data_IF_540136539287
#
_entry.id   IF_540136539287
#
_cell.length_a   1.000
_cell.length_b   1.000
_cell.length_c   1.000
_cell.angle_alpha   90.00
_cell.angle_beta   90.00
_cell.angle_gamma   90.00
#
_symmetry.space_group_name_H-M   'P 1'
#
loop_
_entity.id
_entity.type
_entity.pdbx_description
1 polymer ?
#
# COMPACT_ATOMS: atom_id res chain seq x y z
N UNK A 1 -9.33 -2.75 -1.25
CA UNK A 1 -10.27 -3.11 -2.45
C UNK A 1 -9.58 -4.54 -3.11
N UNK A 2 -10.35 -5.39 -3.21
CA UNK A 2 -10.15 -6.37 -4.27
C UNK A 2 -11.17 -6.36 -5.66
N UNK A 3 -10.56 -6.04 -6.76
CA UNK A 3 -11.12 -6.09 -8.33
C UNK A 3 -10.65 -7.23 -9.01
N UNK A 4 -10.17 -8.39 -8.40
CA UNK A 4 -9.96 -9.51 -9.69
C UNK A 4 -9.03 -9.30 -10.36
N UNK A 5 -9.89 -9.64 -11.54
CA UNK A 5 -8.97 -9.90 -13.32
C UNK A 5 -9.32 -8.84 -14.10
N UNK A 6 -8.16 -8.32 -14.81
CA UNK A 6 -8.98 -7.20 -15.31
C UNK A 6 -9.32 -7.79 -17.11
N UNK A 7 -10.16 -7.25 -17.11
CA UNK A 7 -10.64 -7.62 -18.43
C UNK A 7 -9.30 -7.42 -19.85
N UNK A 8 -9.74 -8.20 -20.90
CA UNK A 8 -8.57 -7.95 -22.37
C UNK A 8 -8.42 -6.70 -22.46
N UNK A 9 -9.39 -6.21 -22.55
CA UNK A 9 -9.89 -4.86 -24.39
C UNK A 9 -11.18 -4.47 -23.35
N UNK A 10 -11.48 -3.10 -23.87
CA UNK A 10 -12.47 -2.47 -24.20
C UNK A 10 -13.31 -1.79 -22.73
N UNK A 11 -14.26 -1.28 -22.66
CA UNK A 11 -14.46 -0.45 -21.85
C UNK A 11 -14.80 -0.85 -20.30
N UNK A 12 -14.71 -1.58 -20.38
CA UNK A 12 -15.26 -2.43 -19.00
C UNK A 12 -13.11 -2.60 -18.25
N UNK A 13 -12.37 -2.85 -19.03
CA UNK A 13 -11.04 -2.65 -19.12
C UNK A 13 -10.89 -1.50 -18.23
N UNK A 14 -10.79 0.05 -19.05
CA UNK A 14 -10.59 1.32 -19.10
C UNK A 14 -11.47 1.79 -18.12
N UNK A 15 -12.09 1.20 -17.66
CA UNK A 15 -13.04 1.74 -15.90
C UNK A 15 -12.68 1.22 -15.10
N UNK A 16 -11.80 -0.06 -14.90
CA UNK A 16 -11.30 -0.81 -13.56
C UNK A 16 -10.05 0.00 -14.04
N UNK A 17 -9.93 0.62 -14.69
CA UNK A 17 -8.01 1.30 -15.05
C UNK A 17 -8.66 2.55 -14.48
N UNK A 18 -9.23 3.52 -14.64
CA UNK A 18 -9.55 4.68 -14.09
C UNK A 18 -10.25 4.49 -12.41
N UNK A 19 -10.86 3.46 -12.31
CA UNK A 19 -11.34 2.90 -10.57
C UNK A 19 -9.78 2.99 -9.86
N UNK A 20 -8.74 2.27 -10.17
CA UNK A 20 -7.37 2.02 -9.87
C UNK A 20 -6.87 3.37 -9.64
N UNK A 21 -6.97 4.18 -11.12
CA UNK A 21 -6.36 5.51 -10.96
C UNK A 21 -6.85 6.42 -9.36
N UNK A 22 -8.47 6.71 -9.37
CA UNK A 22 -8.89 7.19 -8.47
C UNK A 22 -9.13 6.88 -6.95
N UNK A 23 -8.75 5.28 -6.47
CA UNK A 23 -8.86 4.75 -5.66
C UNK A 23 -8.42 5.47 -4.60
N UNK A 24 -8.80 5.95 -3.35
CA UNK A 24 -8.18 6.16 -1.98
C UNK A 24 -7.51 4.64 -0.78
N UNK A 25 -8.22 3.55 -1.57
CA UNK A 25 -7.59 2.50 -0.58
C UNK A 25 -6.62 1.91 -1.87
N UNK A 26 -5.65 0.92 -1.34
CA UNK A 26 -5.22 -0.10 -1.69
C UNK A 26 -5.81 -0.85 -2.28
N UNK A 27 -5.07 -0.85 -4.46
CA UNK A 27 -6.10 -1.99 -5.17
C UNK A 27 -5.37 -3.55 -5.08
N UNK A 28 -5.92 -4.51 -4.97
CA UNK A 28 -5.38 -5.78 -5.41
C UNK A 28 -5.80 -6.30 -6.85
N UNK A 29 -5.34 -6.65 -7.79
CA UNK A 29 -5.76 -7.09 -9.00
C UNK A 29 -4.81 -8.60 -9.11
N UNK A 30 -5.44 -9.73 -9.59
CA UNK A 30 -4.59 -10.57 -10.03
C UNK A 30 -4.76 -10.75 -11.73
N UNK A 31 -3.37 -10.97 -12.44
CA UNK A 31 -3.17 -11.14 -13.64
C UNK A 31 -2.58 -12.33 -14.05
N UNK A 32 -2.69 -12.51 -15.33
CA UNK A 32 -1.60 -13.89 -15.77
C UNK A 32 -0.49 -13.50 -16.05
N UNK A 33 0.64 -13.89 -15.94
CA UNK A 33 1.63 -13.78 -16.16
C UNK A 33 2.53 -12.92 -17.67
N UNK A 34 1.61 -13.39 -18.83
CA UNK A 34 1.71 -12.83 -19.82
C UNK A 34 1.44 -11.78 -20.19
N UNK A 35 0.87 -11.03 -19.13
CA UNK A 35 0.12 -9.82 -19.42
C UNK A 35 0.48 -8.79 -18.20
N UNK A 36 1.01 -9.19 -17.82
CA UNK A 36 1.78 -8.84 -16.37
C UNK A 36 2.20 -7.28 -17.07
N UNK A 37 3.17 -7.39 -17.52
CA UNK A 37 4.05 -6.46 -17.86
C UNK A 37 3.21 -4.98 -18.53
N UNK A 38 2.10 -6.04 -19.35
CA UNK A 38 1.24 -4.76 -20.10
C UNK A 38 -0.02 -4.13 -19.30
N UNK A 39 -0.34 -4.96 -18.06
CA UNK A 39 -0.73 -4.87 -16.83
C UNK A 39 0.07 -3.18 -16.34
N UNK A 40 0.80 -3.35 -15.84
CA UNK A 40 1.85 -2.65 -15.07
C UNK A 40 1.85 -0.74 -16.41
N UNK A 41 2.13 -1.53 -17.50
CA UNK A 41 2.47 -0.32 -18.12
C UNK A 41 1.30 0.74 -18.12
N UNK A 42 0.17 -0.38 -18.54
CA UNK A 42 -1.65 0.24 -18.67
C UNK A 42 -1.77 1.29 -17.40
N UNK A 43 -1.38 0.62 -16.21
CA UNK A 43 -1.87 1.20 -14.66
C UNK A 43 -0.63 2.05 -14.41
N UNK A 44 0.64 2.40 -15.18
CA UNK A 44 1.67 3.80 -15.33
C UNK A 44 0.94 4.84 -15.96
N UNK A 45 0.92 4.46 -17.26
CA UNK A 45 -0.42 5.21 -17.69
C UNK A 45 -1.19 6.26 -16.73
N UNK A 46 -2.20 5.52 -16.30
CA UNK A 46 -3.21 6.01 -16.11
C UNK A 46 -3.36 6.62 -14.33
N UNK A 47 -2.34 5.79 -13.76
CA UNK A 47 -1.82 5.90 -12.29
C UNK A 47 -0.99 6.75 -11.82
N UNK A 48 0.11 7.11 -12.93
CA UNK A 48 0.90 7.45 -12.78
C UNK A 48 2.44 6.83 -12.52
N UNK A 49 3.42 7.22 -13.57
CA UNK A 49 4.59 6.49 -13.55
C UNK A 49 5.50 6.21 -12.19
N UNK A 50 5.33 6.70 -11.42
CA UNK A 50 5.88 6.59 -9.75
C UNK A 50 5.25 6.08 -9.32
N UNK A 51 3.57 5.58 -9.76
CA UNK A 51 2.56 5.19 -8.32
C UNK A 51 3.25 3.61 -7.59
N UNK A 52 3.74 3.72 -6.05
CA UNK A 52 3.75 2.45 -5.45
C UNK A 52 3.08 1.38 -5.84
N UNK A 53 3.95 0.25 -6.00
CA UNK A 53 3.13 -1.58 -6.75
C UNK A 53 4.17 -2.11 -6.03
N UNK A 54 3.49 -3.19 -5.37
CA UNK A 54 3.95 -4.60 -5.39
C UNK A 54 3.32 -5.48 -6.15
N UNK A 55 4.17 -6.74 -6.01
CA UNK A 55 3.57 -7.49 -7.49
C UNK A 55 4.59 -9.04 -6.42
N UNK A 56 2.96 -9.95 -5.84
CA UNK A 56 3.63 -11.10 -5.68
C UNK A 56 3.26 -12.10 -7.00
N UNK A 57 4.56 -13.01 -6.74
CA UNK A 57 4.58 -14.28 -7.62
C UNK A 57 4.10 -15.53 -6.30
N UNK A 58 3.23 -16.25 -7.28
CA UNK A 58 3.75 -17.80 -6.12
C UNK A 58 4.17 -18.94 -7.90
N UNK A 59 5.54 -18.78 -7.52
CA UNK A 59 6.13 -19.98 -8.39
C UNK A 59 5.89 -21.69 -7.76
N UNK A 60 5.99 -21.78 -6.66
CA UNK A 60 5.84 -23.31 -5.98
C UNK A 60 5.24 -22.85 -4.25
N UNK A 61 4.18 -23.78 -3.86
CA UNK A 61 4.04 -23.63 -2.49
C UNK A 61 5.23 -23.37 -1.38
N UNK A 62 6.35 -23.19 -1.69
CA UNK A 62 7.84 -23.14 -1.18
C UNK A 62 8.46 -21.57 -1.25
N UNK A 63 8.25 -21.28 -2.72
CA UNK A 63 9.25 -19.99 -3.14
C UNK A 63 8.03 -18.84 -3.62
N UNK A 64 7.65 -18.17 -2.37
CA UNK A 64 7.15 -16.66 -3.18
C UNK A 64 8.23 -15.64 -3.27
N UNK A 65 8.20 -14.77 -4.29
CA UNK A 65 8.71 -13.51 -4.54
C UNK A 65 7.57 -12.51 -4.63
N UNK A 66 8.62 -11.26 -4.37
CA UNK A 66 7.88 -10.15 -4.13
C UNK A 66 8.82 -8.94 -4.97
N UNK A 67 7.96 -8.56 -5.98
CA UNK A 67 8.86 -6.92 -6.00
C UNK A 67 8.29 -6.06 -6.26
N UNK A 68 8.87 -5.30 -5.52
CA UNK A 68 8.17 -3.98 -5.27
C UNK A 68 9.32 -2.61 -5.53
N UNK A 69 8.15 -1.46 -6.19
CA UNK A 69 8.94 -0.46 -6.48
C UNK A 69 8.07 0.50 -7.31
N UNK A 70 8.21 1.55 -7.80
CA UNK A 70 7.05 2.20 -9.15
C UNK A 70 6.77 1.60 -9.76
N UNK A 71 5.27 1.91 -10.40
CA UNK A 71 4.64 1.08 -11.67
C UNK A 71 5.98 0.90 -13.05
N UNK A 72 6.72 1.75 -13.49
CA UNK A 72 7.53 1.88 -14.59
C UNK A 72 8.93 0.97 -13.97
N UNK A 73 9.33 1.06 -13.00
CA UNK A 73 10.71 0.31 -12.39
C UNK A 73 10.14 -1.09 -12.61
N UNK A 74 8.97 -1.41 -11.92
CA UNK A 74 8.56 -2.89 -11.31
C UNK A 74 7.91 -3.34 -13.05
N UNK A 75 7.56 -2.64 -13.74
CA UNK A 75 7.47 -3.01 -15.19
C UNK A 75 8.78 -3.29 -16.20
N UNK A 76 9.79 -2.12 -15.92
CA UNK A 76 11.02 -2.74 -16.81
C UNK A 76 11.00 -3.55 -16.10
N UNK A 77 11.39 -4.29 -14.74
CA UNK A 77 11.82 -5.47 -14.11
C UNK A 77 11.49 -6.34 -15.03
N UNK A 78 10.43 -6.70 -14.87
CA UNK A 78 9.61 -7.92 -15.37
C UNK A 78 9.24 -8.21 -17.49
N UNK A 79 10.07 -7.21 -17.97
CA UNK A 79 10.13 -6.99 -18.90
C UNK A 79 10.89 -7.43 -19.52
N UNK A 80 12.29 -7.89 -18.86
CA UNK A 80 13.61 -8.49 -18.44
C UNK A 80 13.33 -10.02 -17.96
N UNK A 81 12.38 -9.89 -16.74
CA UNK A 81 12.23 -11.36 -15.76
C UNK A 81 10.68 -11.17 -15.89
N UNK A 82 10.13 -12.34 -16.73
CA UNK A 82 9.02 -12.50 -17.06
C UNK A 82 7.98 -13.09 -16.26
N UNK A 83 7.48 -12.64 -15.49
CA UNK A 83 6.63 -13.66 -14.02
C UNK A 83 6.50 -14.95 -14.50
N UNK A 84 6.38 -16.03 -13.75
CA UNK A 84 5.93 -17.02 -13.70
C UNK A 84 4.75 -17.45 -12.90
N UNK A 85 3.55 -18.18 -13.28
CA UNK A 85 2.55 -18.61 -12.15
C UNK A 85 1.21 -18.23 -11.87
N UNK A 86 0.86 -17.56 -10.52
CA UNK A 86 -0.49 -16.84 -10.55
C UNK A 86 -0.26 -15.47 -9.95
N UNK A 87 -0.04 -14.85 -10.66
CA UNK A 87 0.26 -12.90 -9.97
C UNK A 87 -0.78 -12.10 -9.73
N UNK A 88 -0.27 -11.54 -8.14
CA UNK A 88 -1.04 -10.49 -7.82
C UNK A 88 -0.25 -9.53 -7.83
N UNK A 89 -1.56 -8.59 -8.24
CA UNK A 89 -0.69 -6.94 -8.26
C UNK A 89 -1.24 -6.18 -7.00
N UNK A 90 -0.83 -5.39 -6.60
CA UNK A 90 -0.86 -4.88 -5.22
C UNK A 90 -0.49 -3.24 -5.46
N UNK A 91 -1.55 -2.27 -6.14
CA UNK A 91 -1.27 -0.75 -6.26
C UNK A 91 -1.62 0.28 -5.20
N UNK A 92 -0.28 0.83 -4.49
CA UNK A 92 -1.16 2.20 -3.58
C UNK A 92 -2.26 2.74 -3.98
N UNK A 93 -2.92 3.14 -3.23
CA UNK A 93 -3.62 4.33 -3.08
C UNK A 93 -3.30 5.53 -4.19
N UNK A 94 -4.30 6.04 -4.54
CA UNK A 94 -3.92 7.39 -5.34
C UNK A 94 -3.44 8.43 -4.46
N UNK A 95 -2.61 8.91 -4.61
CA UNK A 95 -1.06 9.79 -3.81
C UNK A 95 -2.67 11.20 -3.28
N UNK A 96 -2.46 10.91 -1.67
CA UNK A 96 -2.50 11.93 -0.77
C UNK A 96 -1.88 12.98 -1.40
N UNK A 97 -0.48 12.99 -1.36
CA UNK A 97 0.69 13.55 -1.71
C UNK A 97 1.47 13.18 -0.72
N UNK A 98 1.73 12.01 0.06
CA UNK A 98 2.52 12.21 1.57
C UNK A 98 3.46 11.26 0.81
N UNK A 99 4.72 11.65 0.80
CA UNK A 99 6.01 10.42 0.15
C UNK A 99 6.09 9.35 1.69
N UNK A 100 7.23 8.51 1.21
CA UNK A 100 7.29 7.51 2.67
C UNK A 100 8.01 8.54 3.37
N UNK A 101 8.93 9.36 3.30
CA UNK A 101 8.94 10.38 4.22
C UNK A 101 7.90 11.15 5.11
N UNK A 102 7.20 11.45 4.65
CA UNK A 102 5.84 12.62 5.48
C UNK A 102 5.16 11.17 6.23
N UNK A 103 5.23 10.09 5.42
CA UNK A 103 4.59 9.18 6.72
C UNK A 103 5.64 8.35 7.64
N UNK A 104 6.83 8.33 7.20
CA UNK A 104 8.24 8.22 8.30
C UNK A 104 7.77 9.38 9.50
N UNK A 105 7.37 11.00 9.27
CA UNK A 105 7.79 12.04 10.07
C UNK A 105 6.12 12.06 10.61
N UNK A 106 5.03 11.20 10.08
CA UNK A 106 3.87 11.10 10.37
C UNK A 106 4.00 9.89 12.00
N UNK A 107 4.29 8.73 11.63
CA UNK A 107 4.64 7.92 12.49
C UNK A 107 5.87 7.87 13.68
N UNK A 108 6.83 9.08 13.88
CA UNK A 108 7.55 9.34 14.50
C UNK A 108 6.62 10.43 15.72
N UNK A 109 5.92 11.20 14.39
CA UNK A 109 4.94 12.76 15.48
C UNK A 109 3.94 11.74 16.66
N UNK A 110 3.57 10.48 15.93
CA UNK A 110 2.53 9.56 16.55
C UNK A 110 3.38 9.01 17.58
N UNK A 111 4.55 8.28 17.65
CA UNK A 111 5.08 7.88 18.78
C UNK A 111 5.17 8.86 19.70
N UNK A 112 5.86 10.25 19.48
CA UNK A 112 6.18 11.28 20.47
C UNK A 112 4.40 11.74 20.86
N UNK A 113 3.58 11.72 20.36
CA UNK A 113 2.14 12.24 20.95
C UNK A 113 1.44 11.14 22.08
N UNK A 114 1.99 9.85 21.69
CA UNK A 114 1.54 8.72 22.44
C UNK A 114 2.56 8.64 23.64
N UNK A 115 3.44 9.27 23.66
CA UNK A 115 3.70 9.03 24.90
C UNK A 115 3.41 10.21 25.82
N UNK A 116 3.85 11.38 25.73
CA UNK A 116 3.02 12.50 25.87
C UNK A 116 1.21 12.25 26.97
N UNK A 117 1.00 11.44 25.98
CA UNK A 117 -0.69 11.41 26.45
C UNK A 117 -0.44 10.35 27.37
N UNK A 118 0.05 9.51 27.25
CA UNK A 118 0.59 8.16 28.53
C UNK A 118 0.91 9.26 29.35
N UNK A 119 1.74 9.96 29.63
CA UNK A 119 2.35 10.52 31.15
C UNK A 119 1.14 11.87 31.27
N UNK A 120 0.49 11.69 30.78
CA UNK A 120 -0.92 12.43 31.29
C UNK A 120 -1.68 11.78 31.68
N UNK A 121 -1.70 10.27 31.65
CA UNK A 121 -2.62 9.39 32.17
C UNK A 121 -3.73 8.90 31.46
N UNK A 122 -3.54 9.56 30.25
CA UNK A 122 -4.80 9.29 29.16
C UNK A 122 -5.02 8.08 28.98
N UNK A 123 -6.35 7.22 28.87
CA UNK A 123 -6.80 6.15 28.55
C UNK A 123 -6.01 5.82 26.89
N UNK A 124 -5.74 4.23 27.05
CA UNK A 124 -4.94 4.00 25.61
C UNK A 124 -6.10 4.15 24.35
N UNK A 125 -6.96 4.03 24.37
CA UNK A 125 -8.53 4.17 23.39
C UNK A 125 -8.64 5.77 23.49
N UNK A 126 -8.14 6.69 24.45
CA UNK A 126 -8.88 8.09 24.17
C UNK A 126 -7.44 8.57 23.57
N UNK A 127 -6.27 8.08 23.99
CA UNK A 127 -4.97 8.32 23.33
C UNK A 127 -5.03 8.29 21.77
N UNK A 128 -5.51 7.17 21.78
CA UNK A 128 -5.28 6.43 19.97
C UNK A 128 -6.78 7.32 19.46
N UNK A 129 -7.80 7.92 19.91
CA UNK A 129 -8.35 8.81 18.96
C UNK A 129 -7.73 9.91 18.60
N UNK A 130 -7.08 10.66 19.93
CA UNK A 130 -6.64 12.02 19.79
C UNK A 130 -5.43 11.72 18.81
N UNK A 131 -4.41 11.00 18.46
CA UNK A 131 -3.53 10.42 17.50
C UNK A 131 -4.14 10.60 16.57
N UNK A 132 -5.22 9.71 15.66
CA UNK A 132 -5.87 9.70 14.75
C UNK A 132 -6.63 10.88 14.24
N UNK A 133 -6.95 11.47 14.83
CA UNK A 133 -7.27 12.68 14.53
C UNK A 133 -6.48 14.12 13.97
N UNK A 134 -5.88 13.89 15.15
CA UNK A 134 -4.19 15.13 14.68
C UNK A 134 -3.78 15.00 14.00
N UNK A 135 -3.30 13.41 13.36
CA UNK A 135 -2.40 13.19 12.51
C UNK A 135 -2.62 12.37 11.26
N UNK A 136 -4.29 12.25 11.06
CA UNK A 136 -4.43 12.08 10.21
C UNK A 136 -4.79 10.78 9.89
N UNK A 137 -4.39 9.92 11.09
CA UNK A 137 -3.16 8.42 10.62
C UNK A 137 -4.96 7.40 10.96
N UNK A 138 -4.86 6.45 10.17
CA UNK A 138 -6.14 5.52 10.98
C UNK A 138 -6.25 5.01 11.97
N UNK A 139 -7.33 4.82 12.45
CA UNK A 139 -7.42 4.91 13.93
C UNK A 139 -7.09 3.66 14.74
N UNK A 140 -6.57 2.02 13.48
CA UNK A 140 -5.88 0.90 14.31
C UNK A 140 -4.43 1.19 14.32
N UNK A 141 -4.15 2.26 13.01
CA UNK A 141 -2.32 2.11 13.26
C UNK A 141 -2.05 2.95 14.69
N UNK A 142 -2.63 4.21 14.59
CA UNK A 142 -3.17 4.71 16.08
C UNK A 142 -2.96 3.97 17.50
N UNK A 143 -4.03 3.39 17.02
CA UNK A 143 -3.92 2.21 18.04
C UNK A 143 -2.71 1.14 18.75
N UNK A 144 -2.00 0.92 17.60
CA UNK A 144 -1.22 0.09 17.55
C UNK A 144 -0.13 1.05 18.49
N UNK A 145 0.19 2.16 17.84
CA UNK A 145 1.01 2.63 18.12
C UNK A 145 1.26 3.60 19.99
N UNK A 146 0.00 3.45 20.34
CA UNK A 146 -0.31 3.44 21.66
C UNK A 146 -0.22 2.61 22.53
N UNK A 147 0.07 1.17 22.08
CA UNK A 147 -0.16 -0.35 22.97
C UNK A 147 1.29 -0.49 22.92
N UNK A 148 2.56 -0.37 21.67
CA UNK A 148 3.97 -0.14 21.33
C UNK A 148 4.45 0.42 22.52
N UNK A 149 3.89 1.77 22.66
CA UNK A 149 4.24 2.34 23.47
C UNK A 149 5.07 2.35 25.10
N UNK A 150 3.57 1.80 25.44
CA UNK A 150 3.31 0.92 26.92
C UNK A 150 4.22 -0.12 27.17
N UNK A 151 4.36 -1.08 26.11
CA UNK A 151 5.40 -2.13 26.17
C UNK A 151 6.68 -2.12 26.49
N UNK A 152 7.00 -0.26 25.62
CA UNK A 152 9.07 -0.42 26.19
C UNK A 152 9.05 0.27 27.30
N UNK A 153 8.41 0.47 28.35
CA UNK A 153 9.31 1.19 29.45
C UNK A 153 9.24 0.05 30.38
N UNK A 154 9.19 -1.21 30.54
CA UNK A 154 9.62 -2.32 31.11
C UNK A 154 10.41 -3.13 30.75
N UNK A 155 11.78 -2.20 30.51
CA UNK A 155 13.08 -3.15 29.97
C UNK A 155 14.05 -2.33 30.63
#
# INVERSE_FOLDING_TARGET
>A
MFLGFPDRKGKARQALLERVASSRETVVLFESPRRTVRLLEDLAAECGRERSVAVARELTKVHEEFQRGSLVDVAAYYREHPPKGEVTVVVAPADSGASEADRAARLDAAKGLARELAAEGMKPSAAAKEIAARLDLPRNDAYRIVHDSDDSDDL
#
